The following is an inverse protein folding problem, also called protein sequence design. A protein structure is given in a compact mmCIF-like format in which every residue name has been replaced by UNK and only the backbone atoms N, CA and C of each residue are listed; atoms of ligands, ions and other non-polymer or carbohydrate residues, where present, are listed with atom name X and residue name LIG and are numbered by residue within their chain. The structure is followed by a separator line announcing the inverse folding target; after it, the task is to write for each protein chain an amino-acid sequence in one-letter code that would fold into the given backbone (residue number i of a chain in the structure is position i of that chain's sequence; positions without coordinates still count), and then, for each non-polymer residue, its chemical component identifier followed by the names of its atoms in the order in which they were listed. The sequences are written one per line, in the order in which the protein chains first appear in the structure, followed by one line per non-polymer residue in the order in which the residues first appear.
data_IF_213317190761
#
_entry.id   IF_213317190761
#
_cell.length_a   1.000
_cell.length_b   1.000
_cell.length_c   1.000
_cell.angle_alpha   90.00
_cell.angle_beta   90.00
_cell.angle_gamma   90.00
#
_symmetry.space_group_name_H-M   'P 1'
#
loop_
_entity.id
_entity.type
_entity.pdbx_description
1 polymer ?
#
# COMPACT_ATOMS: atom_id res chain seq x y z
N UNK A 1 -4.86 27.67 -22.24
CA UNK A 1 -4.26 27.61 -20.81
C UNK A 1 -5.06 27.08 -20.00
N UNK A 2 -6.44 26.93 -19.98
CA UNK A 2 -7.26 25.98 -19.40
C UNK A 2 -7.28 24.68 -19.68
N UNK A 3 -7.39 23.61 -20.77
CA UNK A 3 -6.90 22.08 -21.54
C UNK A 3 -5.33 21.68 -20.64
N UNK A 4 -4.24 22.23 -20.86
CA UNK A 4 -3.02 22.16 -20.41
C UNK A 4 -3.13 21.76 -18.60
N UNK A 5 -3.93 22.35 -17.97
CA UNK A 5 -3.78 21.86 -16.74
C UNK A 5 -5.22 20.57 -16.00
N UNK A 6 -5.90 20.41 -17.03
CA UNK A 6 -6.84 19.77 -16.61
C UNK A 6 -6.50 18.13 -17.69
N UNK A 7 -5.15 18.00 -18.18
CA UNK A 7 -4.45 17.34 -19.00
C UNK A 7 -2.86 16.97 -17.93
N UNK A 8 -2.78 17.60 -17.19
CA UNK A 8 -1.44 17.32 -15.91
C UNK A 8 -2.29 16.87 -15.24
N UNK A 9 -3.46 17.28 -14.53
CA UNK A 9 -4.08 16.08 -13.49
C UNK A 9 -4.15 14.60 -13.93
N UNK A 10 -5.30 14.46 -15.41
CA UNK A 10 -5.42 13.38 -15.64
C UNK A 10 -3.91 12.04 -15.90
N UNK A 11 -2.96 12.96 -16.50
CA UNK A 11 -1.58 12.24 -16.37
C UNK A 11 -1.59 11.90 -15.02
N UNK A 12 -1.38 12.52 -14.02
CA UNK A 12 -0.77 12.90 -12.72
C UNK A 12 -1.83 11.33 -12.47
N UNK A 13 -3.02 11.28 -12.59
CA UNK A 13 -4.06 10.06 -12.00
C UNK A 13 -3.74 8.85 -12.99
N UNK A 14 -3.13 8.72 -14.40
CA UNK A 14 -3.20 7.68 -14.48
C UNK A 14 -1.79 7.45 -14.64
N UNK A 15 -0.91 8.12 -14.17
CA UNK A 15 0.98 7.88 -14.01
C UNK A 15 0.36 7.01 -12.29
N UNK A 16 -0.43 7.43 -11.39
CA UNK A 16 -0.66 6.95 -10.18
C UNK A 16 -1.54 4.71 -10.43
N UNK A 17 -2.51 5.31 -11.69
CA UNK A 17 -2.76 4.03 -11.54
C UNK A 17 -2.25 2.71 -12.48
N UNK A 18 -1.43 3.45 -13.38
CA UNK A 18 -0.80 2.08 -13.79
C UNK A 18 0.46 2.41 -13.63
N UNK A 19 1.26 2.93 -13.40
CA UNK A 19 2.73 2.74 -13.45
C UNK A 19 3.25 2.30 -11.91
N UNK A 20 2.19 2.43 -11.22
CA UNK A 20 2.80 2.50 -8.89
C UNK A 20 2.08 1.26 -8.80
N UNK A 21 2.63 0.48 -7.44
CA UNK A 21 2.11 -0.44 -6.92
C UNK A 21 0.53 -0.49 -6.68
N UNK A 22 -0.11 0.79 -7.30
CA UNK A 22 -1.69 0.65 -6.39
C UNK A 22 -2.42 0.22 -8.33
N UNK A 23 -1.68 -0.36 -9.54
CA UNK A 23 -2.64 -0.42 -10.59
C UNK A 23 -3.79 -1.78 -10.23
N UNK A 24 -3.72 -2.81 -9.25
CA UNK A 24 -4.63 -3.64 -9.13
C UNK A 24 -5.99 -3.14 -8.52
N UNK A 25 -5.79 -2.02 -7.49
CA UNK A 25 -6.66 -1.42 -7.14
C UNK A 25 -6.99 -0.07 -6.97
N UNK A 26 -6.78 0.84 -8.16
CA UNK A 26 -7.21 1.83 -8.76
C UNK A 26 -8.31 1.88 -9.39
N UNK A 27 -9.51 2.72 -9.42
CA UNK A 27 -10.27 2.64 -10.70
C UNK A 27 -9.99 4.93 -10.57
N UNK A 28 -9.32 5.04 -11.92
CA UNK A 28 -9.24 6.22 -12.38
C UNK A 28 -10.50 6.88 -12.87
N UNK A 29 -11.07 8.00 -12.26
CA UNK A 29 -12.14 8.27 -13.07
C UNK A 29 -13.42 7.74 -12.84
N UNK A 30 -13.90 7.16 -12.06
CA UNK A 30 -14.70 6.00 -11.80
C UNK A 30 -16.47 7.13 -11.89
N UNK A 31 -17.61 6.87 -12.86
CA UNK A 31 -18.27 7.00 -13.39
C UNK A 31 -19.47 6.40 -12.87
N UNK A 32 -21.04 7.05 -12.56
CA UNK A 32 -22.15 6.59 -12.61
C UNK A 32 -22.41 5.52 -14.42
N UNK A 33 -22.28 4.48 -14.07
CA UNK A 33 -23.21 4.14 -15.42
C UNK A 33 -24.64 3.74 -15.81
N UNK A 34 -25.46 4.18 -14.62
CA UNK A 34 -27.03 4.57 -15.11
C UNK A 34 -27.01 6.12 -14.94
N UNK A 35 -27.14 6.73 -16.30
CA UNK A 35 -27.76 7.87 -16.91
C UNK A 35 -26.86 9.37 -16.69
N UNK A 36 -26.48 9.70 -15.65
CA UNK A 36 -25.30 10.47 -15.60
C UNK A 36 -23.84 10.20 -15.47
N UNK A 37 -23.13 10.46 -16.95
CA UNK A 37 -21.64 9.97 -16.52
C UNK A 37 -20.50 10.64 -16.31
N UNK A 38 -21.12 11.96 -14.91
CA UNK A 38 -20.58 12.23 -14.15
C UNK A 38 -19.95 11.51 -13.24
N UNK A 39 -18.36 12.02 -13.13
CA UNK A 39 -17.28 11.40 -12.53
C UNK A 39 -17.60 12.10 -10.76
N UNK A 40 -16.95 10.80 -10.29
CA UNK A 40 -17.39 10.43 -8.57
C UNK A 40 -16.41 11.43 -7.99
N UNK A 41 -14.73 10.68 -8.28
CA UNK A 41 -13.67 11.36 -7.69
C UNK A 41 -12.75 11.29 -8.92
N UNK A 42 -11.61 11.66 -9.15
CA UNK A 42 -10.56 11.99 -9.36
C UNK A 42 -9.65 10.52 -9.37
N UNK A 43 -9.69 9.73 -8.64
CA UNK A 43 -9.29 8.70 -8.69
C UNK A 43 -9.61 7.82 -6.97
N UNK A 44 -9.95 6.11 -7.29
CA UNK A 44 -11.04 5.85 -6.07
C UNK A 44 -9.68 4.33 -5.76
N UNK A 45 -9.21 4.15 -4.74
CA UNK A 45 -8.67 2.87 -4.75
C UNK A 45 -9.02 1.93 -4.37
N UNK A 46 -9.55 1.02 -4.15
CA UNK A 46 -9.85 0.18 -3.22
C UNK A 46 -9.45 -1.40 -2.87
N UNK A 47 -8.92 -1.27 -1.45
CA UNK A 47 -8.16 -2.57 -0.53
C UNK A 47 -8.54 -3.10 0.43
N UNK A 48 -8.80 -4.23 0.16
CA UNK A 48 -9.39 -5.41 1.73
C UNK A 48 -10.95 -4.34 1.98
N UNK A 49 -11.28 -4.14 3.01
CA UNK A 49 -12.23 -3.49 3.53
C UNK A 49 -11.88 -1.74 3.91
N UNK A 50 -11.03 -0.95 2.99
CA UNK A 50 -10.18 0.41 2.69
C UNK A 50 -10.86 0.53 1.09
N UNK A 51 -11.19 1.89 1.54
CA UNK A 51 -11.50 3.17 0.34
C UNK A 51 -10.14 4.06 0.46
N UNK A 52 -10.26 4.80 -0.31
CA UNK A 52 -9.17 5.77 -0.41
C UNK A 52 -9.87 6.59 -1.58
N UNK A 53 -10.49 7.80 -1.30
CA UNK A 53 -10.93 8.50 -2.26
C UNK A 53 -10.26 9.93 -2.64
N UNK A 54 -9.98 10.02 -3.78
CA UNK A 54 -8.72 10.86 -4.03
C UNK A 54 -9.27 12.30 -4.61
N UNK A 55 -8.97 13.38 -4.53
CA UNK A 55 -9.09 14.77 -5.60
C UNK A 55 -8.04 15.44 -5.87
N UNK A 56 -7.92 15.48 -7.18
CA UNK A 56 -6.61 16.19 -7.44
C UNK A 56 -6.57 17.54 -8.10
N UNK A 57 -6.03 18.43 -7.83
CA UNK A 57 -6.14 19.99 -7.92
C UNK A 57 -4.63 20.32 -8.68
N UNK A 58 -5.01 21.62 -9.67
CA UNK A 58 -3.77 22.02 -10.38
C UNK A 58 -4.13 23.67 -10.14
N UNK A 59 -4.03 23.96 -9.17
CA UNK A 59 -4.25 25.54 -8.27
C UNK A 59 -3.09 26.32 -8.21
N UNK A 60 -2.86 27.33 -8.23
CA UNK A 60 -1.49 27.91 -8.26
C UNK A 60 -1.98 28.87 -7.49
N UNK A 61 -1.25 29.16 -6.58
CA UNK A 61 -1.31 30.33 -5.27
C UNK A 61 -0.81 31.59 -5.66
N UNK A 62 -1.67 32.95 -5.61
CA UNK A 62 -1.40 34.01 -6.34
C UNK A 62 -1.98 35.27 -5.10
N UNK A 63 -0.80 35.11 -4.26
CA UNK A 63 -1.26 35.27 -3.44
C UNK A 63 -1.89 35.96 -2.11
N UNK A 64 -2.90 35.39 -2.17
CA UNK A 64 -4.28 35.58 -1.83
C UNK A 64 -5.08 34.09 -0.96
N UNK A 65 -4.36 34.24 0.10
CA UNK A 65 -4.52 32.71 1.04
C UNK A 65 -6.10 32.25 0.76
N UNK A 66 -6.94 33.18 1.34
CA UNK A 66 -8.60 33.31 1.61
C UNK A 66 -9.00 32.98 0.39
N UNK A 67 -8.67 33.06 -0.72
CA UNK A 67 -8.87 33.31 -2.18
C UNK A 67 -8.56 31.29 -2.76
N UNK A 68 -7.21 31.29 -2.34
CA UNK A 68 -6.69 29.86 -2.37
C UNK A 68 -7.35 28.83 -1.94
N UNK A 69 -7.38 28.75 -0.40
CA UNK A 69 -8.07 27.73 0.29
C UNK A 69 -9.30 27.37 0.06
N UNK A 70 -10.33 28.63 -0.51
CA UNK A 70 -11.66 28.11 -0.39
C UNK A 70 -11.72 27.67 -1.93
N UNK A 71 -11.11 27.97 -3.05
CA UNK A 71 -10.99 27.79 -4.57
C UNK A 71 -10.62 26.41 -4.25
N UNK A 72 -9.88 26.19 -3.93
CA UNK A 72 -8.36 24.71 -3.98
C UNK A 72 -9.39 23.48 -2.82
N UNK A 73 -9.35 23.89 -2.10
CA UNK A 73 -8.86 23.04 -0.47
C UNK A 73 -10.48 22.70 -0.32
N UNK A 74 -11.41 23.74 0.00
CA UNK A 74 -12.76 23.61 0.30
C UNK A 74 -13.94 22.84 -0.48
N UNK A 75 -13.19 23.38 -1.83
CA UNK A 75 -13.98 22.66 -3.21
C UNK A 75 -13.48 21.82 -3.13
N UNK A 76 -12.37 21.10 -3.31
CA UNK A 76 -12.06 19.68 -3.28
C UNK A 76 -12.55 18.81 -2.09
N UNK A 77 -12.72 19.24 -0.85
CA UNK A 77 -13.52 18.67 0.24
C UNK A 77 -14.53 17.99 -0.47
N UNK A 78 -15.37 19.84 -0.07
CA UNK A 78 -16.82 19.52 -0.45
C UNK A 78 -16.96 18.37 -1.97
N UNK A 79 -16.22 18.03 -3.06
CA UNK A 79 -16.13 17.51 -4.08
C UNK A 79 -16.38 15.64 -3.23
N UNK A 80 -15.20 15.82 -2.44
CA UNK A 80 -14.61 14.24 -1.94
C UNK A 80 -15.81 13.92 -1.20
N UNK A 81 -16.60 14.50 -0.53
CA UNK A 81 -17.92 14.82 0.12
C UNK A 81 -19.50 14.61 -0.51
N UNK A 82 -19.08 14.73 -1.33
CA UNK A 82 -19.90 14.57 -3.01
C UNK A 82 -20.04 12.89 -3.39
N UNK A 83 -18.59 12.47 -3.70
CA UNK A 83 -17.91 11.32 -3.53
C UNK A 83 -18.17 10.14 -2.84
N UNK A 84 -18.65 10.58 -1.52
CA UNK A 84 -18.34 9.21 -0.59
C UNK A 84 -19.96 9.40 0.00
N UNK A 85 -20.76 10.58 -0.06
CA UNK A 85 -22.21 10.14 -0.23
C UNK A 85 -23.17 9.33 -1.37
N UNK A 86 -22.09 9.42 -2.63
CA UNK A 86 -22.90 8.94 -3.92
C UNK A 86 -22.05 7.34 -3.35
N UNK A 87 -20.43 7.02 -3.37
CA UNK A 87 -20.26 5.64 -3.19
C UNK A 87 -21.15 4.76 -2.19
N UNK A 88 -21.56 5.46 -1.19
CA UNK A 88 -22.03 4.94 0.52
C UNK A 88 -23.68 5.22 0.08
N UNK A 89 -24.22 6.13 -0.43
CA UNK A 89 -25.82 6.25 -0.75
C UNK A 89 -26.44 4.68 -0.80
N UNK A 90 -27.53 4.83 -1.03
CA UNK A 90 -28.60 3.93 -1.39
C UNK A 90 -28.28 3.27 -2.32
N UNK A 91 -28.15 4.31 -3.61
CA UNK A 91 -28.42 3.33 -5.01
C UNK A 91 -26.69 2.61 -5.20
N UNK A 92 -26.89 1.41 -5.91
CA UNK A 92 -25.87 0.97 -6.43
C UNK A 92 -24.80 1.67 -7.19
N UNK A 93 -23.67 1.64 -6.99
CA UNK A 93 -22.67 1.97 -7.59
C UNK A 93 -21.59 0.99 -8.36
N UNK A 94 -21.30 1.41 -9.95
CA UNK A 94 -20.51 0.51 -10.74
C UNK A 94 -19.36 1.61 -10.80
N UNK A 95 -18.55 0.53 -10.76
CA UNK A 95 -16.98 1.38 -10.68
C UNK A 95 -16.34 0.42 -12.14
N UNK A 96 -15.65 1.18 -12.52
CA UNK A 96 -14.95 0.33 -13.83
C UNK A 96 -13.22 1.04 -13.91
N UNK A 97 -12.59 -0.28 -13.90
CA UNK A 97 -11.18 0.10 -13.94
C UNK A 97 -10.90 0.19 -15.59
N UNK A 98 -10.13 0.57 -16.39
CA UNK A 98 -9.91 0.59 -17.75
C UNK A 98 -9.73 -1.11 -17.94
N UNK A 99 -8.83 -1.83 -17.48
CA UNK A 99 -8.47 -2.96 -17.51
C UNK A 99 -8.63 -3.94 -17.16
N UNK A 100 -10.18 -3.63 -16.39
CA UNK A 100 -11.43 -4.55 -16.04
C UNK A 100 -12.68 -4.48 -16.46
N UNK A 101 -13.61 -5.57 -15.98
CA UNK A 101 -14.35 -5.40 -15.98
C UNK A 101 -15.57 -4.53 -15.42
N UNK A 102 -16.56 -3.93 -15.57
CA UNK A 102 -17.85 -3.33 -14.76
C UNK A 102 -17.06 -4.19 -13.43
N UNK A 103 -17.23 -3.66 -12.32
CA UNK A 103 -17.65 -4.03 -11.15
C UNK A 103 -18.59 -3.14 -10.09
N UNK A 104 -19.31 -3.97 -9.13
CA UNK A 104 -20.12 -3.07 -8.27
C UNK A 104 -19.24 -3.24 -7.12
N UNK A 105 -19.55 -1.44 -6.77
CA UNK A 105 -18.57 -0.69 -5.56
C UNK A 105 -19.30 -1.61 -4.51
N UNK A 106 -17.83 -2.43 -3.05
CA UNK A 106 -18.51 -3.39 -2.39
C UNK A 106 -18.37 -2.59 -1.44
N UNK A 107 -19.23 -1.51 -1.35
CA UNK A 107 -19.94 -0.93 0.19
C UNK A 107 -19.97 -1.66 1.12
N UNK A 108 -20.31 -2.65 1.27
CA UNK A 108 -20.72 -3.24 2.40
C UNK A 108 -19.55 -4.02 3.44
N UNK A 109 -18.38 -4.22 2.37
CA UNK A 109 -17.41 -4.69 2.88
C UNK A 109 -16.27 -3.47 3.57
N UNK A 110 -16.52 -2.37 2.83
CA UNK A 110 -15.66 -1.11 3.49
C UNK A 110 -15.91 -0.57 4.73
N UNK A 111 -14.73 -0.52 5.65
CA UNK A 111 -15.02 -0.13 6.71
C UNK A 111 -14.18 0.97 7.42
N UNK A 112 -13.47 1.33 6.23
CA UNK A 112 -12.64 2.50 6.61
C UNK A 112 -12.17 3.54 5.21
N UNK A 113 -12.49 4.96 5.42
CA UNK A 113 -12.21 5.40 4.45
C UNK A 113 -11.15 6.35 4.43
N UNK A 114 -10.12 6.88 3.86
CA UNK A 114 -9.02 7.87 3.41
C UNK A 114 -9.70 8.68 2.33
N UNK A 115 -9.60 10.23 2.92
CA UNK A 115 -10.29 11.37 2.00
C UNK A 115 -8.75 11.99 1.79
N UNK A 116 -8.59 12.13 0.12
CA UNK A 116 -7.10 12.66 0.23
C UNK A 116 -7.42 14.04 -0.82
N UNK A 117 -6.69 15.08 -0.89
CA UNK A 117 -6.66 16.36 -1.48
C UNK A 117 -5.33 16.22 -2.18
N UNK A 118 -5.18 16.73 -3.53
CA UNK A 118 -3.62 16.68 -3.85
C UNK A 118 -3.73 17.87 -5.37
N UNK A 119 -2.53 18.53 -4.23
CA UNK A 119 -2.61 20.02 -5.19
C UNK A 119 -1.30 19.97 -5.86
N UNK A 120 -1.55 20.28 -7.32
CA UNK A 120 -0.40 19.55 -7.97
C UNK A 120 0.06 20.95 -8.92
N UNK A 121 -0.51 22.35 -8.09
CA UNK A 121 0.04 23.86 -8.69
C UNK A 121 1.12 24.31 -7.72
N UNK A 122 1.94 25.20 -8.37
CA UNK A 122 2.50 25.82 -7.29
C UNK A 122 2.00 26.20 -6.02
N UNK A 123 1.67 25.64 -5.41
CA UNK A 123 0.88 26.06 -3.80
C UNK A 123 1.62 26.99 -2.83
N UNK A 124 1.32 26.89 -2.11
CA UNK A 124 1.79 27.26 -0.34
C UNK A 124 1.95 26.00 0.38
N UNK A 125 3.50 26.32 1.16
CA UNK A 125 4.02 24.80 1.36
C UNK A 125 3.13 24.85 2.70
N UNK A 126 2.16 25.58 2.92
CA UNK A 126 1.73 25.56 4.80
C UNK A 126 0.70 25.93 4.39
N UNK A 127 -0.21 25.44 5.73
CA UNK A 127 -1.73 25.06 5.95
C UNK A 127 -2.15 25.18 7.07
N UNK A 128 -2.97 26.31 7.61
CA UNK A 128 -3.91 26.17 8.34
C UNK A 128 -4.79 25.47 8.14
N UNK A 129 -4.75 24.51 8.63
CA UNK A 129 -6.29 23.29 7.78
C UNK A 129 -6.65 22.32 9.22
N UNK A 130 -8.10 22.48 9.21
CA UNK A 130 -8.69 22.01 10.38
C UNK A 130 -9.22 21.06 9.25
N UNK A 131 -8.84 19.75 9.25
CA UNK A 131 -9.00 18.54 8.25
C UNK A 131 -10.25 17.90 8.85
N UNK A 132 -10.72 18.15 10.17
CA UNK A 132 -11.94 17.48 10.79
C UNK A 132 -13.24 18.26 10.44
N UNK A 133 -13.87 17.56 10.00
CA UNK A 133 -15.30 18.79 9.67
C UNK A 133 -16.56 18.15 10.67
N UNK A 134 -17.67 19.03 10.26
CA UNK A 134 -18.71 18.28 11.40
C UNK A 134 -18.97 17.19 11.69
N UNK A 135 -18.77 16.19 10.67
CA UNK A 135 -19.13 14.95 10.25
C UNK A 135 -18.02 13.93 11.06
N UNK A 136 -17.26 14.53 11.47
CA UNK A 136 -15.92 14.00 12.47
C UNK A 136 -14.97 12.98 11.23
N UNK A 137 -15.35 13.34 9.98
CA UNK A 137 -14.15 12.93 9.27
C UNK A 137 -13.07 13.72 8.70
N UNK A 138 -12.31 13.11 8.57
CA UNK A 138 -10.54 13.98 8.41
C UNK A 138 -10.36 13.95 6.96
N UNK A 139 -9.97 14.89 6.36
CA UNK A 139 -8.77 14.99 4.77
C UNK A 139 -7.64 15.75 4.84
N UNK A 140 -6.99 14.29 4.40
CA UNK A 140 -5.53 14.52 4.32
C UNK A 140 -5.13 15.32 2.99
N UNK A 141 -4.51 16.44 3.28
CA UNK A 141 -4.37 17.09 2.14
C UNK A 141 -2.30 16.76 1.91
N UNK A 142 -1.68 16.71 0.79
CA UNK A 142 -0.81 17.39 0.33
C UNK A 142 -0.69 17.61 -1.29
N UNK A 143 0.50 18.53 -1.49
CA UNK A 143 1.37 19.04 -2.23
C UNK A 143 1.49 17.93 -3.66
N UNK A 144 2.37 17.83 -4.36
CA UNK A 144 2.72 17.22 -5.55
C UNK A 144 3.79 16.66 -5.10
N UNK A 145 4.76 17.47 -4.74
CA UNK A 145 6.42 16.93 -4.33
C UNK A 145 6.27 16.27 -3.19
N UNK A 146 5.23 16.19 -1.97
CA UNK A 146 5.34 15.48 -0.80
C UNK A 146 4.98 14.25 -1.01
N UNK A 147 3.25 14.37 -1.69
CA UNK A 147 2.69 13.18 -2.48
C UNK A 147 3.85 11.66 -3.36
N UNK A 148 4.59 12.57 -4.17
CA UNK A 148 5.24 11.55 -4.91
C UNK A 148 6.31 11.09 -4.33
N UNK A 149 6.93 11.95 -2.99
CA UNK A 149 7.84 11.16 -2.19
C UNK A 149 7.25 10.29 -1.87
N UNK A 150 5.83 10.67 -0.82
CA UNK A 150 5.69 9.55 -0.07
C UNK A 150 5.37 8.25 -0.45
N UNK A 151 4.69 8.40 -2.09
CA UNK A 151 4.41 7.39 -2.62
C UNK A 151 5.60 6.49 -3.28
N UNK A 152 7.07 7.22 -2.94
CA UNK A 152 7.85 6.74 -3.83
C UNK A 152 8.85 5.86 -2.51
N UNK A 153 8.44 6.43 -1.08
CA UNK A 153 9.02 5.66 -0.20
C UNK A 153 8.54 4.69 0.63
N UNK A 154 6.78 5.15 0.24
CA UNK A 154 5.86 3.75 0.97
C UNK A 154 5.22 3.02 -0.57
N UNK A 155 6.63 2.63 -1.05
CA UNK A 155 6.44 2.15 -2.26
C UNK A 155 4.87 0.22 -2.00
N UNK A 156 4.96 0.28 -1.22
CA UNK A 156 3.50 -0.59 -1.14
C UNK A 156 2.41 -0.26 -0.39
N UNK A 157 0.92 -1.28 -0.70
CA UNK A 157 -0.74 -0.48 -0.78
C UNK A 157 -0.19 -0.61 1.10
N UNK A 158 0.36 -1.62 1.30
CA UNK A 158 -0.18 -1.84 3.17
C UNK A 158 0.80 -0.59 3.75
N UNK A 159 2.08 -0.03 3.74
CA UNK A 159 3.03 0.91 4.28
C UNK A 159 2.21 1.96 3.68
N UNK A 160 1.54 2.63 2.68
CA UNK A 160 1.03 4.03 2.02
C UNK A 160 -0.08 3.81 2.99
N UNK A 161 -1.19 2.86 3.32
CA UNK A 161 -2.04 2.95 4.24
C UNK A 161 -1.83 3.24 5.67
N UNK A 162 -0.89 2.52 6.09
CA UNK A 162 -0.31 2.80 7.65
C UNK A 162 0.36 3.93 8.15
N UNK A 163 0.95 4.78 6.76
CA UNK A 163 1.13 6.44 6.82
C UNK A 163 0.47 6.75 7.19
N UNK A 164 -0.38 7.01 6.33
CA UNK A 164 -2.40 7.87 6.84
C UNK A 164 -3.13 7.70 7.48
N UNK A 165 -2.85 5.95 8.24
CA UNK A 165 -3.57 6.00 9.27
C UNK A 165 -3.01 6.29 10.41
N UNK A 166 -1.83 6.61 10.89
CA UNK A 166 -1.15 7.06 12.00
C UNK A 166 -1.05 8.74 11.45
N UNK A 167 -0.71 9.19 10.34
CA UNK A 167 -1.14 10.58 10.57
C UNK A 167 -2.67 10.90 10.59
N UNK A 168 -3.40 10.39 10.10
CA UNK A 168 -5.12 10.33 10.45
C UNK A 168 -4.59 10.76 11.93
N UNK A 169 -4.17 9.84 12.64
CA UNK A 169 -4.38 9.77 14.07
C UNK A 169 -4.06 10.53 15.25
N UNK A 170 -2.53 11.58 14.22
CA UNK A 170 -1.79 12.47 14.69
C UNK A 170 -3.22 13.97 14.57
N UNK A 171 -3.61 14.22 13.50
CA UNK A 171 -3.82 15.29 13.17
C UNK A 171 -5.25 15.58 13.23
N UNK A 172 -6.28 14.19 13.77
CA UNK A 172 -8.03 14.38 13.60
C UNK A 172 -7.99 14.92 15.04
N UNK A 173 -9.40 15.98 14.87
CA UNK A 173 -9.71 16.93 15.83
C UNK A 173 -8.89 18.20 16.30
N UNK A 174 -8.03 18.54 14.95
CA UNK A 174 -7.10 19.67 15.82
C UNK A 174 -6.61 20.53 14.66
N UNK A 175 -6.17 21.76 14.83
CA UNK A 175 -5.93 22.24 13.68
C UNK A 175 -4.33 21.86 13.64
N UNK A 176 -4.04 21.87 12.07
CA UNK A 176 -2.70 21.24 12.12
C UNK A 176 -1.91 22.78 11.38
N UNK A 177 -0.97 23.39 11.84
CA UNK A 177 -0.23 24.41 10.81
C UNK A 177 1.24 23.91 10.48
N UNK A 178 1.39 23.64 9.33
CA UNK A 178 2.48 23.51 9.08
C UNK A 178 3.47 24.68 8.49
N UNK A 179 4.34 24.41 9.02
CA UNK A 179 5.32 25.96 8.28
C UNK A 179 6.89 25.63 8.21
N UNK A 180 6.99 25.96 6.80
CA UNK A 180 8.20 25.59 6.26
C UNK A 180 9.51 26.76 7.11
N UNK A 181 10.77 26.22 7.11
CA UNK A 181 11.67 26.26 8.42
C UNK A 181 12.02 27.81 8.11
N UNK A 182 12.31 28.33 6.87
CA UNK A 182 12.59 29.64 6.16
C UNK A 182 11.51 30.43 6.31
N UNK A 183 12.16 31.38 7.55
CA UNK A 183 11.56 32.77 7.55
C UNK A 183 11.30 33.83 6.04
N UNK A 184 12.38 33.73 4.94
CA UNK A 184 12.57 33.90 3.93
C UNK A 184 10.74 33.93 2.62
N UNK A 185 10.46 32.65 3.07
CA UNK A 185 9.70 32.47 2.39
C UNK A 185 8.16 32.60 2.44
N UNK A 186 7.93 33.00 3.86
CA UNK A 186 6.94 33.59 4.80
C UNK A 186 7.01 34.94 4.36
N UNK A 187 6.08 35.67 3.31
CA UNK A 187 5.31 36.81 3.11
C UNK A 187 5.16 37.38 4.20
N UNK A 188 5.29 38.67 4.96
CA UNK A 188 4.81 39.59 6.35
C UNK A 188 3.54 39.48 5.77
N UNK A 189 2.75 40.06 4.71
CA UNK A 189 1.51 40.44 4.74
C UNK A 189 0.35 39.16 4.79
N UNK A 190 1.34 38.09 4.59
CA UNK A 190 0.63 35.65 4.74
C UNK A 190 0.43 35.92 6.06
N UNK A 191 1.59 36.58 6.99
CA UNK A 191 1.61 36.21 8.40
C UNK A 191 0.26 36.87 9.16
N UNK A 192 -0.21 37.99 8.88
CA UNK A 192 -1.07 38.54 9.30
C UNK A 192 -2.69 37.91 9.30
N UNK A 193 -2.54 37.20 7.45
CA UNK A 193 -3.69 36.45 7.07
C UNK A 193 -4.05 35.30 7.87
N UNK A 194 -2.70 34.88 7.87
CA UNK A 194 -2.68 33.42 8.58
C UNK A 194 -3.05 33.37 9.80
N UNK A 195 -2.28 34.12 10.92
CA UNK A 195 -3.07 34.37 12.16
C UNK A 195 -4.75 34.58 12.46
N UNK A 196 -4.89 35.86 11.47
CA UNK A 196 -6.36 35.83 11.53
C UNK A 196 -7.34 34.70 11.17
N UNK A 197 -6.17 33.80 10.84
CA UNK A 197 -7.30 32.53 9.89
C UNK A 197 -6.78 31.37 11.36
N UNK A 198 -6.28 31.84 11.85
CA UNK A 198 -6.14 30.99 13.17
C UNK A 198 -6.62 30.91 14.48
N UNK A 199 -7.02 32.35 14.76
CA UNK A 199 -7.79 33.05 15.70
C UNK A 199 -9.10 32.72 15.55
N UNK A 200 -10.04 32.18 14.14
CA UNK A 200 -11.03 31.61 14.02
C UNK A 200 -11.63 30.14 14.68
N UNK A 201 -10.48 29.50 14.54
CA UNK A 201 -10.19 28.06 14.45
C UNK A 201 -10.42 27.55 16.35
N UNK A 202 -11.25 27.24 16.70
CA UNK A 202 -11.25 26.90 18.10
C UNK A 202 -10.74 25.59 18.14
N UNK A 203 -9.80 25.10 19.47
CA UNK A 203 -9.06 24.22 19.87
C UNK A 203 -7.92 23.47 19.54
N UNK A 204 -7.50 22.63 20.00
CA UNK A 204 -6.05 21.30 19.99
C UNK A 204 -5.36 22.38 18.65
N UNK A 205 -4.53 22.87 18.60
CA UNK A 205 -3.49 22.59 17.51
C UNK A 205 -2.37 22.29 17.57
N UNK A 206 -1.62 21.61 16.15
CA UNK A 206 -0.50 21.16 16.08
C UNK A 206 0.24 22.01 15.20
N UNK A 207 1.23 22.86 15.56
CA UNK A 207 2.44 23.36 14.72
C UNK A 207 3.45 22.52 14.76
N UNK A 208 3.65 22.09 13.05
CA UNK A 208 5.08 21.45 12.40
C UNK A 208 6.13 22.60 11.76
N UNK A 209 7.29 22.59 12.22
CA UNK A 209 8.33 23.62 11.72
C UNK A 209 8.97 22.69 10.80
N UNK A 210 8.57 22.63 9.79
CA UNK A 210 9.32 21.83 9.02
C UNK A 210 8.01 21.30 7.39
N UNK A 211 8.48 20.38 6.55
CA UNK A 211 7.35 20.11 5.61
C UNK A 211 7.12 17.83 6.05
N UNK A 212 6.04 17.87 5.01
CA UNK A 212 5.12 16.81 4.88
C UNK A 212 6.24 15.53 4.93
N UNK A 213 7.46 16.02 3.83
CA UNK A 213 8.85 15.46 3.76
C UNK A 213 9.22 14.99 5.05
N UNK A 214 9.36 16.14 5.82
CA UNK A 214 10.09 15.86 7.43
C UNK A 214 9.68 15.21 8.11
N UNK A 215 7.90 15.59 7.93
CA UNK A 215 7.09 14.69 8.99
C UNK A 215 7.49 12.86 8.72
N UNK A 216 7.48 12.74 7.36
CA UNK A 216 7.58 11.15 7.00
C UNK A 216 8.79 10.62 7.14
N UNK A 217 9.91 11.57 7.25
CA UNK A 217 11.51 11.27 7.85
C UNK A 217 11.24 11.15 9.55
N UNK A 218 10.64 11.89 10.02
CA UNK A 218 10.22 11.91 11.23
C UNK A 218 9.08 10.32 11.71
N UNK A 219 8.10 9.89 11.01
CA UNK A 219 7.86 8.67 10.96
C UNK A 219 8.76 7.39 10.74
N UNK A 220 9.46 7.24 10.14
CA UNK A 220 10.39 6.20 9.58
C UNK A 220 11.48 6.61 11.20
N UNK A 221 11.90 7.64 11.66
CA UNK A 221 12.91 7.84 12.71
C UNK A 221 12.23 6.93 13.86
N UNK A 222 10.58 7.32 13.97
CA UNK A 222 10.32 6.40 15.05
C UNK A 222 9.58 5.35 14.97
N UNK A 223 9.96 4.18 13.97
CA UNK A 223 9.72 3.08 14.18
C UNK A 223 8.48 3.13 13.63
N UNK A 224 7.89 3.68 12.19
CA UNK A 224 6.90 4.06 11.30
C UNK A 224 5.78 4.37 12.90
N UNK A 225 5.97 5.33 13.64
CA UNK A 225 5.13 5.74 14.73
C UNK A 225 5.41 7.25 14.63
N UNK A 226 3.88 8.12 15.44
CA UNK A 226 3.91 9.62 15.71
C UNK A 226 3.69 9.51 17.06
N UNK A 227 4.65 10.35 17.89
CA UNK A 227 4.79 10.48 18.84
C UNK A 227 3.28 10.78 19.95
N UNK A 228 2.64 10.53 20.64
CA UNK A 228 1.07 10.10 21.30
C UNK A 228 0.97 11.41 22.48
N UNK A 229 1.22 13.00 21.28
CA UNK A 229 1.73 14.24 21.81
C UNK A 229 0.25 14.54 22.09
N UNK A 230 -1.30 14.02 22.26
CA UNK A 230 -2.49 14.46 23.13
C UNK A 230 -2.85 13.97 23.65
N UNK A 231 -1.97 13.01 24.54
CA UNK A 231 -2.96 12.60 25.41
C UNK A 231 -3.11 13.43 27.13
N UNK A 232 -2.49 14.71 26.82
CA UNK A 232 -2.34 15.65 27.99
C UNK A 232 -3.34 16.65 27.71
N UNK A 233 -3.49 17.48 28.72
CA UNK A 233 -4.39 19.04 28.76
C UNK A 233 -3.71 19.66 27.81
N UNK A 234 -2.90 19.84 27.47
CA UNK A 234 -2.05 20.94 26.36
C UNK A 234 -3.01 20.61 25.07
N UNK A 235 -3.04 22.45 24.80
CA UNK A 235 -3.96 23.07 23.75
C UNK A 235 -3.53 23.20 22.39
N UNK A 236 -1.93 23.02 22.68
CA UNK A 236 -0.68 22.61 21.63
C UNK A 236 0.43 22.41 21.59
N UNK A 237 0.62 21.62 20.72
CA UNK A 237 1.82 21.25 20.26
C UNK A 237 2.94 21.21 19.44
N UNK A 238 4.08 21.49 20.00
CA UNK A 238 5.65 21.98 18.73
C UNK A 238 6.10 21.04 18.08
N UNK A 239 5.65 20.96 16.82
CA UNK A 239 7.07 19.83 16.41
C UNK A 239 8.04 20.24 15.42
N UNK A 240 9.41 20.53 15.86
CA UNK A 240 10.28 20.92 14.91
C UNK A 240 10.87 19.94 14.48
N UNK A 241 10.84 19.68 13.02
CA UNK A 241 11.66 18.78 12.33
C UNK A 241 12.31 19.43 10.68
N UNK A 242 12.38 20.48 10.83
CA UNK A 242 13.36 21.20 9.67
C UNK A 242 14.31 20.68 9.57
N UNK A 243 14.97 20.19 8.01
CA UNK A 243 15.78 19.14 7.49
C UNK A 243 16.03 17.80 7.68
N UNK A 244 14.90 17.38 8.78
CA UNK A 244 14.45 15.99 8.74
C UNK A 244 14.89 15.01 7.49
N UNK A 245 14.32 15.41 6.78
CA UNK A 245 14.17 14.66 5.00
C UNK A 245 15.76 14.78 4.82
N UNK A 246 16.04 15.82 4.48
CA UNK A 246 17.58 15.99 4.20
C UNK A 246 18.60 15.14 4.80
N UNK A 247 18.48 15.04 6.67
CA UNK A 247 19.02 14.48 7.37
C UNK A 247 18.85 12.96 7.56
N UNK A 248 17.59 12.35 7.23
CA UNK A 248 17.11 10.88 6.60
C UNK A 248 17.72 10.36 5.64
N UNK A 249 17.55 10.79 4.69
CA UNK A 249 17.78 10.19 3.08
C UNK A 249 19.55 10.19 3.01
N UNK A 250 20.19 11.11 3.38
CA UNK A 250 21.86 11.04 3.68
C UNK A 250 22.66 10.09 4.78
N UNK A 251 21.64 9.75 5.53
CA UNK A 251 21.84 8.62 6.52
C UNK A 251 22.24 7.69 6.37
N UNK A 252 23.52 7.05 7.43
CA UNK A 252 23.91 5.78 6.69
C UNK A 252 22.81 4.48 6.84
N UNK A 253 22.16 4.57 7.84
CA UNK A 253 20.94 3.47 7.90
C UNK A 253 20.09 3.35 7.25
N UNK A 254 19.64 4.26 6.59
CA UNK A 254 18.57 4.49 5.21
C UNK A 254 19.19 4.09 4.00
N UNK A 255 20.64 4.14 3.94
CA UNK A 255 21.31 3.69 2.64
C UNK A 255 21.56 2.04 2.83
N UNK A 256 21.78 1.67 4.10
CA UNK A 256 21.72 0.13 4.33
C UNK A 256 20.04 -0.10 3.95
N UNK A 257 19.20 0.20 4.81
CA UNK A 257 17.68 -0.12 4.61
C UNK A 257 17.66 -0.20 2.89
N UNK A 258 17.69 0.41 2.03
CA UNK A 258 17.24 0.75 0.41
C UNK A 258 18.37 -0.75 0.00
N UNK A 259 19.51 -0.30 0.20
CA UNK A 259 20.15 -1.44 -0.22
C UNK A 259 19.45 -3.02 0.19
N UNK A 260 19.12 -3.35 1.34
CA UNK A 260 18.54 -4.43 1.91
C UNK A 260 17.21 -4.66 1.42
N UNK A 261 16.16 -3.54 1.12
CA UNK A 261 15.31 -3.91 -0.18
C UNK A 261 15.04 -4.17 -1.39
N UNK A 262 16.29 -3.90 -1.78
CA UNK A 262 16.57 -4.27 -3.50
C UNK A 262 16.01 -6.17 -3.24
N UNK A 263 16.72 -6.94 -2.63
CA UNK A 263 16.00 -8.35 -2.78
C UNK A 263 14.57 -8.15 -2.90
N UNK A 264 13.22 -7.23 -1.96
CA UNK A 264 12.38 -7.12 -1.88
C UNK A 264 11.36 -7.28 -3.02
N UNK A 265 12.13 -6.80 -4.45
CA UNK A 265 11.56 -6.17 -5.62
C UNK A 265 11.38 -7.41 -6.06
N UNK A 266 12.26 -8.51 -5.92
CA UNK A 266 11.79 -9.81 -6.81
C UNK A 266 10.30 -10.15 -6.82
N UNK A 267 9.66 -9.50 -5.26
CA UNK A 267 8.45 -9.92 -5.69
C UNK A 267 7.48 -8.79 -6.84
N UNK A 268 8.04 -8.23 -6.68
CA UNK A 268 7.27 -6.91 -8.04
C UNK A 268 7.19 -7.43 -9.54
N UNK A 269 8.52 -7.63 -9.62
CA UNK A 269 9.06 -8.15 -11.02
C UNK A 269 8.38 -9.94 -11.11
N UNK A 270 8.37 -10.37 -10.14
CA UNK A 270 7.86 -11.94 -10.70
C UNK A 270 6.32 -11.78 -10.94
N UNK A 271 5.55 -10.40 -10.51
CA UNK A 271 4.08 -10.75 -10.60
C UNK A 271 4.19 -9.82 -11.69
N UNK A 272 4.98 -9.03 -12.15
CA UNK A 272 5.10 -7.88 -13.55
C UNK A 272 5.30 -9.45 -14.52
N UNK A 273 6.74 -9.55 -14.18
CA UNK A 273 7.16 -10.77 -15.29
C UNK A 273 6.42 -12.24 -16.02
N UNK A 274 6.15 -12.94 -14.62
CA UNK A 274 5.18 -14.32 -14.49
C UNK A 274 3.58 -14.15 -14.51
N UNK A 275 3.11 -13.46 -13.93
CA UNK A 275 1.72 -13.49 -13.23
C UNK A 275 1.13 -12.36 -14.59
N UNK A 276 1.53 -11.16 -14.98
CA UNK A 276 0.88 -10.45 -16.04
C UNK A 276 1.41 -10.74 -17.28
N UNK A 277 2.68 -10.86 -17.66
CA UNK A 277 3.83 -11.08 -18.53
C UNK A 277 2.98 -10.39 -20.05
N UNK A 278 2.80 -8.61 -19.70
CA UNK A 278 2.57 -7.71 -20.26
C UNK A 278 0.97 -8.00 -20.91
N UNK A 279 0.14 -9.06 -20.09
CA UNK A 279 -1.26 -8.98 -19.70
C UNK A 279 -2.18 -8.32 -19.30
N UNK A 280 -3.78 -7.50 -20.17
CA UNK A 280 -4.14 -6.63 -19.31
C UNK A 280 -4.78 -7.56 -18.19
N UNK A 281 -4.90 -6.91 -17.30
CA UNK A 281 -6.05 -7.27 -15.88
C UNK A 281 -6.94 -8.49 -16.05
N UNK A 282 -7.94 -7.36 -17.45
CA UNK A 282 -8.82 -8.08 -17.54
C UNK A 282 -8.92 -9.68 -18.03
N UNK A 283 -7.70 -9.99 -18.66
CA UNK A 283 -7.60 -11.38 -19.17
C UNK A 283 -6.66 -12.27 -18.56
N UNK A 284 -6.36 -11.72 -17.17
CA UNK A 284 -5.90 -12.79 -15.82
C UNK A 284 -6.82 -13.73 -15.78
N UNK A 285 -6.31 -14.84 -15.41
CA UNK A 285 -7.26 -16.08 -14.82
C UNK A 285 -7.37 -15.37 -13.10
N UNK A 286 -8.63 -15.99 -12.15
CA UNK A 286 -8.70 -15.57 -11.08
C UNK A 286 -8.20 -15.92 -10.22
N UNK A 287 -7.23 -16.84 -10.06
CA UNK A 287 -6.11 -17.46 -9.55
C UNK A 287 -4.70 -16.53 -9.70
N UNK A 288 -4.02 -16.82 -11.41
CA UNK A 288 -3.29 -15.59 -11.35
C UNK A 288 -3.49 -13.84 -10.34
N UNK A 289 -4.59 -13.24 -10.76
CA UNK A 289 -5.06 -12.00 -10.30
C UNK A 289 -5.15 -12.00 -8.39
N UNK A 290 -5.72 -13.38 -8.12
CA UNK A 290 -5.61 -13.87 -6.53
C UNK A 290 -4.55 -13.62 -6.23
N UNK A 291 -3.08 -14.49 -6.53
CA UNK A 291 -1.93 -14.75 -6.45
C UNK A 291 -1.31 -13.33 -6.08
N UNK A 292 -1.24 -12.67 -7.69
CA UNK A 292 -1.18 -11.34 -7.66
C UNK A 292 -1.17 -10.44 -6.24
N UNK A 293 -2.54 -10.42 -6.50
CA UNK A 293 -3.19 -9.60 -5.06
C UNK A 293 -2.61 -9.84 -3.60
N UNK A 294 -2.72 -10.79 -3.43
CA UNK A 294 -1.97 -11.74 -2.21
C UNK A 294 -0.36 -11.52 -1.96
N UNK A 295 0.03 -11.79 -2.91
CA UNK A 295 1.75 -11.07 -2.75
C UNK A 295 1.71 -9.72 -2.93
N UNK A 296 0.91 -8.56 -3.51
CA UNK A 296 1.28 -7.36 -3.25
C UNK A 296 0.32 -6.78 -2.16
N UNK A 297 0.03 -7.56 -1.27
CA UNK A 297 -0.78 -7.42 -0.18
C UNK A 297 0.27 -7.08 0.74
N UNK A 298 1.35 -7.29 0.73
CA UNK A 298 2.23 -7.55 1.91
C UNK A 298 2.87 -5.88 1.75
N UNK A 299 3.45 -5.88 3.33
CA UNK A 299 4.31 -4.57 3.22
C UNK A 299 6.22 -4.85 2.33
N UNK A 300 6.95 -3.87 2.22
CA UNK A 300 8.05 -3.91 1.93
C UNK A 300 8.94 -4.66 2.60
N UNK A 301 8.84 -4.64 4.42
CA UNK A 301 9.84 -5.32 5.05
C UNK A 301 9.10 -6.99 4.69
N UNK A 302 8.26 -7.39 4.92
CA UNK A 302 7.68 -8.65 4.48
C UNK A 302 8.07 -9.52 3.25
N UNK A 303 7.65 -8.62 1.96
CA UNK A 303 8.37 -8.98 0.69
C UNK A 303 9.51 -9.30 0.96
N UNK A 304 10.78 -8.65 1.75
CA UNK A 304 12.21 -8.73 1.91
C UNK A 304 12.14 -9.87 2.72
N UNK A 305 11.32 -9.75 3.47
CA UNK A 305 11.72 -11.48 4.04
C UNK A 305 11.34 -12.65 3.32
N UNK A 306 10.53 -12.28 2.47
CA UNK A 306 9.68 -13.22 1.75
C UNK A 306 10.68 -13.97 0.57
N UNK A 307 11.29 -12.87 0.14
CA UNK A 307 12.40 -13.06 -0.92
C UNK A 307 13.77 -13.54 -0.52
N UNK A 308 13.95 -12.89 0.30
CA UNK A 308 15.56 -13.76 1.14
C UNK A 308 15.01 -15.18 1.50
N UNK A 309 14.15 -15.83 1.79
CA UNK A 309 13.65 -17.03 2.40
C UNK A 309 14.07 -17.59 0.91
N UNK A 310 13.23 -17.19 -0.16
CA UNK A 310 13.31 -17.38 -1.39
C UNK A 310 14.48 -17.89 -1.88
N UNK A 311 15.43 -16.88 -2.41
CA UNK A 311 17.01 -17.09 -2.46
C UNK A 311 18.03 -17.89 -1.66
N UNK A 312 17.54 -18.00 -0.49
CA UNK A 312 18.43 -18.71 0.47
C UNK A 312 17.65 -20.51 -0.03
N UNK A 313 16.62 -20.84 0.06
CA UNK A 313 15.78 -21.74 -0.26
C UNK A 313 16.47 -22.12 -1.72
N UNK A 314 16.23 -21.48 -2.40
CA UNK A 314 17.23 -21.63 -4.02
C UNK A 314 18.31 -21.80 -3.99
N UNK A 315 19.07 -21.66 -3.47
CA UNK A 315 20.99 -21.68 -2.97
C UNK A 315 21.34 -22.96 -2.71
N UNK A 316 20.15 -23.46 -1.64
CA UNK A 316 20.67 -24.78 -1.34
C UNK A 316 19.96 -25.66 -2.14
N UNK A 317 19.34 -25.63 -3.41
CA UNK A 317 19.08 -26.63 -4.40
C UNK A 317 19.95 -26.39 -5.91
N UNK A 318 20.70 -25.38 -5.60
CA UNK A 318 20.76 -24.76 -6.89
C UNK A 318 21.47 -25.81 -7.75
N UNK A 319 22.69 -26.71 -7.21
CA UNK A 319 23.41 -27.74 -7.92
C UNK A 319 23.14 -28.67 -7.49
N UNK A 320 21.64 -29.50 -6.97
CA UNK A 320 21.54 -30.37 -7.27
C UNK A 320 21.11 -30.92 -8.16
N UNK A 321 21.70 -32.45 -8.71
CA UNK A 321 21.77 -33.03 -9.76
C UNK A 321 20.43 -34.28 -9.59
N UNK A 322 20.60 -34.99 -10.68
CA UNK A 322 19.49 -35.91 -10.69
C UNK A 322 17.95 -35.78 -10.52
N UNK A 323 17.47 -36.44 -10.10
CA UNK A 323 15.74 -36.73 -9.21
C UNK A 323 15.62 -35.89 -7.76
N UNK A 324 15.53 -34.31 -7.94
CA UNK A 324 15.59 -34.01 -6.43
C UNK A 324 14.07 -33.23 -6.34
N UNK A 325 13.69 -32.81 -5.33
CA UNK A 325 12.53 -31.71 -4.94
C UNK A 325 12.67 -31.81 -4.12
N UNK A 326 12.53 -30.23 -3.31
CA UNK A 326 12.78 -29.71 -2.03
C UNK A 326 11.74 -28.85 -2.12
N UNK A 327 11.53 -28.42 -0.45
CA UNK A 327 10.17 -27.59 0.48
C UNK A 327 10.89 -26.95 0.88
N UNK A 328 9.70 -25.50 1.08
CA UNK A 328 10.21 -24.48 2.87
C UNK A 328 8.90 -24.26 2.51
N UNK A 329 8.13 -24.14 3.78
CA UNK A 329 6.95 -23.24 4.35
C UNK A 329 7.49 -22.66 5.31
N UNK A 330 6.54 -20.83 4.98
CA UNK A 330 6.60 -20.33 5.61
C UNK A 330 4.88 -19.52 6.10
N UNK A 331 4.55 -19.30 6.95
CA UNK A 331 3.40 -18.78 7.27
C UNK A 331 3.99 -17.30 7.79
N UNK A 332 2.81 -16.39 7.16
CA UNK A 332 3.20 -15.02 7.17
C UNK A 332 1.24 -14.34 7.07
N UNK A 333 1.12 -14.00 8.60
CA UNK A 333 -0.19 -13.34 8.72
C UNK A 333 -1.68 -14.10 8.09
N UNK A 334 -1.25 -15.70 8.51
CA UNK A 334 -2.16 -16.39 8.07
C UNK A 334 -2.14 -16.78 6.36
N UNK A 335 -1.56 -16.19 5.60
CA UNK A 335 -1.13 -16.50 4.79
C UNK A 335 0.28 -17.37 4.21
N UNK A 336 -0.09 -18.89 4.13
CA UNK A 336 0.97 -19.86 3.61
C UNK A 336 1.98 -19.45 2.46
N UNK A 337 2.87 -19.22 2.95
CA UNK A 337 3.68 -19.47 1.40
C UNK A 337 4.73 -20.43 1.49
N UNK A 338 4.42 -21.38 0.35
CA UNK A 338 5.48 -22.54 0.33
C UNK A 338 6.05 -22.68 -1.17
N UNK A 339 7.79 -22.51 -0.86
CA UNK A 339 8.26 -22.66 -2.09
C UNK A 339 8.69 -23.79 -2.17
N UNK A 340 8.74 -24.26 -3.64
CA UNK A 340 9.67 -26.00 -4.20
C UNK A 340 10.23 -25.62 -4.88
N UNK A 341 11.16 -26.71 -5.11
CA UNK A 341 12.44 -26.41 -6.06
C UNK A 341 12.39 -27.96 -6.22
N UNK A 342 12.32 -28.03 -8.05
CA UNK A 342 12.50 -29.35 -8.97
C UNK A 342 13.80 -29.14 -9.84
N UNK A 343 14.43 -30.45 -10.01
CA UNK A 343 15.95 -30.82 -11.09
C UNK A 343 14.70 -30.55 -12.33
N UNK A 344 15.74 -30.34 -13.20
CA UNK A 344 15.13 -30.60 -14.73
C UNK A 344 14.61 -32.05 -14.95
N UNK A 345 15.47 -32.52 -15.16
CA UNK A 345 15.45 -34.33 -14.93
C UNK A 345 13.62 -34.38 -14.36
N UNK A 346 12.96 -34.43 -13.21
CA UNK A 346 11.71 -34.13 -12.95
C UNK A 346 10.83 -34.29 -14.05
N UNK A 347 10.39 -34.92 -14.51
CA UNK A 347 8.83 -34.73 -15.48
C UNK A 347 7.87 -33.65 -14.91
N UNK A 348 7.10 -33.37 -15.71
CA UNK A 348 5.51 -32.50 -15.21
C UNK A 348 5.01 -33.66 -14.47
N UNK A 349 4.34 -34.43 -14.53
CA UNK A 349 3.50 -35.05 -13.74
C UNK A 349 3.97 -35.79 -12.32
N UNK A 350 5.36 -35.85 -11.98
CA UNK A 350 5.88 -35.84 -11.01
C UNK A 350 5.88 -34.89 -9.88
N UNK A 351 6.64 -33.48 -10.76
CA UNK A 351 6.64 -32.13 -9.98
C UNK A 351 4.77 -32.08 -9.71
N UNK A 352 3.87 -32.16 -10.77
CA UNK A 352 2.30 -32.01 -10.15
C UNK A 352 2.21 -32.68 -8.61
N UNK A 353 2.37 -34.00 -8.80
CA UNK A 353 2.30 -35.00 -7.91
C UNK A 353 2.72 -34.28 -6.51
N UNK A 354 4.10 -34.30 -6.57
CA UNK A 354 4.78 -33.18 -5.47
C UNK A 354 4.58 -32.23 -5.03
N UNK A 355 4.04 -30.88 -5.91
CA UNK A 355 3.63 -29.69 -5.59
C UNK A 355 2.16 -29.82 -5.07
N UNK A 356 1.02 -30.43 -5.56
CA UNK A 356 0.00 -30.98 -4.81
C UNK A 356 0.40 -31.58 -2.97
N UNK A 357 1.31 -32.98 -2.97
CA UNK A 357 1.81 -33.27 -1.82
C UNK A 357 1.79 -32.60 -0.96
N UNK A 358 2.93 -31.24 -1.33
CA UNK A 358 3.85 -30.46 -0.63
C UNK A 358 2.78 -29.28 0.00
N UNK A 359 1.66 -28.78 -0.75
CA UNK A 359 0.58 -28.34 -0.83
C UNK A 359 0.07 -28.83 0.59
N UNK A 360 -0.87 -30.31 0.19
CA UNK A 360 -1.20 -30.57 1.56
C UNK A 360 -0.68 -31.10 2.58
N UNK A 361 0.33 -31.82 2.23
CA UNK A 361 0.93 -31.82 4.03
C UNK A 361 1.63 -30.49 4.38
N UNK A 362 1.55 -29.51 4.17
CA UNK A 362 2.03 -28.21 4.90
C UNK A 362 0.54 -27.75 5.48
N UNK A 363 -0.18 -27.62 5.27
CA UNK A 363 -1.56 -27.22 5.73
C UNK A 363 -2.39 -28.05 6.92
N UNK A 364 -1.98 -29.54 6.87
CA UNK A 364 -2.07 -30.85 7.43
C UNK A 364 -1.37 -30.41 8.98
N UNK A 365 0.35 -30.44 8.38
CA UNK A 365 1.24 -30.67 9.40
C UNK A 365 1.07 -28.78 10.21
N UNK A 366 0.68 -28.22 9.72
CA UNK A 366 0.99 -26.76 10.35
C UNK A 366 -0.44 -26.61 10.95
N UNK A 367 -1.38 -27.56 11.18
CA UNK A 367 -2.70 -27.76 11.56
C UNK A 367 -4.03 -26.79 10.79
N UNK A 368 -3.29 -26.51 9.98
CA UNK A 368 -4.34 -25.29 9.05
C UNK A 368 -4.37 -24.00 9.29
N UNK A 369 -3.56 -23.13 9.99
CA UNK A 369 -2.74 -22.45 10.42
C UNK A 369 -3.01 -21.23 9.53
N UNK A 370 -3.05 -21.62 8.20
CA UNK A 370 -2.89 -20.53 7.35
C UNK A 370 -4.60 -20.47 6.41
N UNK A 371 -4.90 -19.42 6.33
CA UNK A 371 -6.31 -19.42 5.65
C UNK A 371 -5.96 -19.13 4.24
N UNK A 372 -5.65 -18.77 3.29
CA UNK A 372 -4.53 -18.98 1.98
C UNK A 372 -3.40 -19.43 2.05
N UNK A 373 -2.88 -20.05 0.56
CA UNK A 373 -1.68 -20.33 0.36
C UNK A 373 -1.48 -19.92 -0.93
N UNK A 374 -0.07 -19.52 -1.12
CA UNK A 374 0.40 -19.33 -2.25
C UNK A 374 1.61 -20.36 -2.33
N UNK A 375 1.98 -20.92 -3.43
CA UNK A 375 2.86 -22.08 -4.08
C UNK A 375 3.80 -21.27 -5.23
N UNK A 376 5.01 -21.22 -4.88
CA UNK A 376 5.84 -20.69 -5.94
C UNK A 376 7.25 -21.86 -6.06
N UNK A 377 6.93 -22.26 -7.23
CA UNK A 377 7.39 -23.61 -7.63
C UNK A 377 9.06 -23.20 -9.05
N UNK A 378 10.00 -23.61 -8.65
CA UNK A 378 11.20 -23.04 -9.14
C UNK A 378 11.66 -24.13 -9.95
N UNK A 379 12.71 -23.90 -10.55
CA UNK A 379 14.27 -24.91 -11.19
C UNK A 379 14.98 -24.00 -11.21
N UNK A 380 16.67 -24.52 -11.31
CA UNK A 380 17.66 -23.98 -12.07
C UNK A 380 17.62 -22.74 -13.46
N UNK A 381 16.33 -23.03 -14.18
CA UNK A 381 16.38 -22.29 -15.38
C UNK A 381 15.54 -20.81 -14.66
N UNK A 382 15.19 -20.96 -13.71
CA UNK A 382 13.89 -19.75 -13.14
C UNK A 382 12.26 -19.72 -14.20
N UNK A 383 12.38 -21.41 -14.57
CA UNK A 383 10.86 -21.92 -14.75
C UNK A 383 9.85 -21.74 -13.63
N UNK A 384 8.67 -20.76 -13.49
CA UNK A 384 8.27 -20.39 -12.42
C UNK A 384 6.69 -21.75 -12.65
N UNK A 385 6.17 -22.41 -12.01
CA UNK A 385 5.00 -23.18 -11.84
C UNK A 385 4.36 -22.21 -10.25
N UNK A 386 3.12 -22.33 -9.96
CA UNK A 386 2.36 -21.56 -9.19
C UNK A 386 1.25 -22.18 -9.27
N UNK A 387 0.83 -21.97 -8.09
CA UNK A 387 -0.92 -22.00 -7.60
C UNK A 387 -1.00 -20.66 -6.45
N UNK A 388 -2.62 -20.22 -6.34
CA UNK A 388 -3.22 -19.60 -4.81
C UNK A 388 -4.30 -20.57 -4.97
N UNK A 389 -4.66 -20.71 -3.33
CA UNK A 389 -5.95 -20.89 -2.70
C UNK A 389 -6.24 -20.25 -2.02
N UNK A 390 -7.43 -19.44 -2.02
CA UNK A 390 -7.63 -18.52 -1.41
C UNK A 390 -8.41 -18.81 0.09
N UNK A 391 -8.74 -19.96 -0.03
CA UNK A 391 -9.17 -20.83 0.97
C UNK A 391 -9.33 -21.86 1.74
N UNK A 392 -7.91 -21.72 2.31
CA UNK A 392 -7.92 -23.82 3.13
C UNK A 392 -8.90 -24.07 3.41
N UNK A 393 -9.40 -25.64 2.84
CA UNK A 393 -10.57 -26.02 3.65
C UNK A 393 -9.78 -27.37 4.36
N UNK A 394 -10.85 -27.80 5.60
CA UNK A 394 -9.56 -28.96 6.12
C UNK A 394 -10.55 -29.84 5.56
N UNK A 395 -8.99 -31.28 5.66
CA UNK A 395 -9.03 -32.39 4.54
C UNK A 395 -10.13 -33.60 5.57
N UNK A 396 -10.42 -34.06 4.95
CA UNK A 396 -11.73 -35.19 5.85
C UNK A 396 -10.29 -36.08 6.36
N UNK A 397 -11.06 -36.97 7.37
CA UNK A 397 -10.20 -38.08 8.39
C UNK A 397 -9.61 -38.91 7.40
N UNK A 398 -10.31 -39.34 5.75
CA UNK A 398 -9.45 -40.15 5.21
C UNK A 398 -8.26 -39.77 4.09
N UNK A 399 -8.86 -38.39 3.90
CA UNK A 399 -7.52 -37.76 3.22
C UNK A 399 -6.92 -37.39 4.03
N UNK A 400 -6.97 -36.89 5.15
CA UNK A 400 -5.83 -36.51 6.36
C UNK A 400 -4.47 -37.96 6.48
N UNK A 401 -5.07 -39.29 6.70
CA UNK A 401 -4.51 -40.65 6.80
C UNK A 401 -3.57 -40.64 5.52
N UNK A 402 -4.34 -40.73 4.33
CA UNK A 402 -3.86 -40.67 2.85
C UNK A 402 -2.73 -40.28 2.75
N UNK A 403 -2.77 -38.51 2.95
CA UNK A 403 -1.49 -37.31 3.41
C UNK A 403 -0.44 -38.02 4.17
N UNK A 404 -0.67 -38.36 5.26
CA UNK A 404 0.67 -38.66 6.59
C UNK A 404 1.21 -40.02 5.77
N UNK A 405 0.84 -40.82 5.31
CA UNK A 405 0.63 -42.33 4.72
C UNK A 405 1.69 -41.56 3.46
N UNK A 406 1.49 -41.02 2.63
CA UNK A 406 2.45 -40.24 0.77
C UNK A 406 3.74 -39.87 1.61
N UNK A 407 3.35 -39.01 2.95
CA UNK A 407 4.83 -38.01 3.46
C UNK A 407 5.37 -39.13 3.64
N UNK A 408 5.03 -39.99 4.46
CA UNK A 408 5.95 -40.94 4.87
C UNK A 408 6.78 -41.74 4.51
N UNK A 409 6.36 -41.78 2.68
CA UNK A 409 6.39 -42.92 1.86
C UNK A 409 8.00 -42.36 0.73
N UNK A 410 7.76 -40.87 0.98
CA UNK A 410 8.86 -39.63 0.44
C UNK A 410 9.81 -38.97 1.36
N UNK A 411 9.61 -39.52 2.88
CA UNK A 411 9.94 -39.48 3.81
C UNK A 411 10.61 -38.22 4.29
N UNK A 412 9.14 -36.99 4.25
CA UNK A 412 9.07 -35.60 4.88
C UNK A 412 8.71 -35.67 5.83
N UNK A 413 8.98 -34.76 6.95
CA UNK A 413 8.58 -34.47 8.18
C UNK A 413 9.40 -35.46 8.92
N UNK A 414 10.66 -35.70 9.04
CA UNK A 414 11.20 -36.49 9.76
C UNK A 414 11.86 -35.71 10.64
N UNK A 415 12.75 -34.35 10.15
CA UNK A 415 12.98 -33.50 11.04
C UNK A 415 12.87 -32.11 10.98
N UNK A 416 11.84 -31.72 12.18
CA UNK A 416 11.45 -30.83 11.94
C UNK A 416 12.18 -29.14 12.28
N UNK A 417 12.64 -28.45 11.71
CA UNK A 417 13.14 -27.17 12.10
C UNK A 417 12.49 -25.88 11.96
N UNK A 418 11.75 -25.10 12.91
CA UNK A 418 11.09 -24.34 12.95
C UNK A 418 12.28 -22.97 13.23
N UNK A 419 12.21 -22.29 12.04
CA UNK A 419 12.99 -21.13 12.03
C UNK A 419 12.29 -19.71 11.86
N UNK A 420 11.98 -18.98 13.05
CA UNK A 420 11.53 -17.79 13.38
C UNK A 420 12.66 -16.77 13.25
N UNK A 421 12.46 -16.52 12.40
CA UNK A 421 13.43 -14.79 11.56
C UNK A 421 12.47 -13.44 12.02
N UNK A 422 12.91 -12.73 12.27
CA UNK A 422 13.10 -11.35 12.66
C UNK A 422 13.40 -10.52 11.58
N UNK A 423 12.73 -9.94 10.76
CA UNK A 423 13.87 -8.84 9.80
C UNK A 423 14.09 -7.63 10.29
N UNK A 424 14.55 -6.72 10.44
CA UNK A 424 14.73 -5.21 11.00
C UNK A 424 14.96 -4.51 9.72
N UNK A 425 13.34 -2.88 9.77
CA UNK A 425 13.94 -2.72 8.77
C UNK A 425 15.08 -1.80 8.32
N UNK A 426 15.83 -1.29 9.50
CA UNK A 426 17.17 -0.57 9.09
C UNK A 426 18.48 -1.61 9.55
N UNK A 427 18.72 -2.38 9.18
CA UNK A 427 20.13 -3.54 9.19
C UNK A 427 21.14 -3.00 9.40
N UNK A 428 22.19 -2.70 10.55
CA UNK A 428 23.45 -2.30 10.64
C UNK A 428 24.18 -2.54 9.72
#
# INVERSE_FOLDING_TARGET
MNEDKGKIGEDFVNKLAYSSFLKFWCYPGPRFENGNKKEICDLLIIFHSIAIVISVKNYEFKGNHFRYFNNTIEKAVKQIYGACRVLFGSSEVHIKHPDKDIETFPRDQIKKIFRIVINLGDGVKFYPFNSTTKSDDYVTLFDKDSFETIISELDTIPDFIDYLEKREKLFKGKTTIILPGAESDFPIETQEDFFKLGETINDKHIFISGTEKDLLAHFFSNKRNFPDVLSGDSDAYYLQIDGAWQNFVTHEKVKNKNKADRISYFIDEFVKNELLKDTLLKNLTPMREGLAKALLSFDRLTRRSISKNYFEFYDLYKDETGLHFGRRFADIDGVGILFTFYTPQMDMKMISIFNSLAVKSSNLFTNYKSKSLILISSNIHHRFLFAYIDNVEKYSPEEELQIREDVKLVGWFTRETEINSTENEFPI
#
